data_IF_849809890554
#
_entry.id   IF_849809890554
#
_cell.length_a   1.000
_cell.length_b   1.000
_cell.length_c   1.000
_cell.angle_alpha   90.00
_cell.angle_beta   90.00
_cell.angle_gamma   90.00
#
_symmetry.space_group_name_H-M   'P 1'
#
loop_
_entity.id
_entity.type
_entity.pdbx_description
1 polymer ?
#
# COMPACT_ATOMS: atom_id res chain seq x y z
N UNK A 1 5.17 -28.59 -9.82
CA UNK A 1 4.89 -27.47 -10.13
C UNK A 1 4.22 -26.79 -9.93
N UNK A 2 2.93 -26.35 -9.37
CA UNK A 2 2.00 -26.09 -9.11
C UNK A 2 2.25 -26.12 -7.02
N UNK A 3 1.89 -27.44 -6.98
CA UNK A 3 2.36 -27.94 -5.75
C UNK A 3 3.41 -27.57 -4.82
N UNK A 4 4.74 -26.90 -5.48
CA UNK A 4 5.74 -26.39 -5.16
C UNK A 4 5.57 -25.13 -4.85
N UNK A 5 4.88 -24.43 -6.21
CA UNK A 5 4.46 -23.11 -5.68
C UNK A 5 3.64 -22.63 -5.17
N UNK A 6 3.12 -23.55 -4.09
CA UNK A 6 2.28 -23.00 -3.43
C UNK A 6 2.63 -23.39 -1.91
N UNK A 7 3.25 -24.50 -1.63
CA UNK A 7 4.62 -24.63 -0.40
C UNK A 7 5.37 -23.56 -0.35
N UNK A 8 6.05 -23.12 -1.18
CA UNK A 8 6.85 -21.79 -1.57
C UNK A 8 5.76 -20.35 -1.00
N UNK A 9 4.61 -19.93 -1.50
CA UNK A 9 3.68 -18.99 -0.93
C UNK A 9 3.29 -19.19 0.30
N UNK A 10 3.27 -20.04 1.21
CA UNK A 10 3.04 -20.28 2.46
C UNK A 10 3.87 -20.22 3.19
N UNK A 11 5.12 -20.85 2.75
CA UNK A 11 6.45 -20.62 3.54
C UNK A 11 6.57 -18.91 3.59
N UNK A 12 6.81 -18.38 2.52
CA UNK A 12 6.33 -16.96 2.51
C UNK A 12 5.90 -16.24 3.28
N UNK A 13 4.47 -16.23 3.55
CA UNK A 13 3.35 -15.51 4.14
C UNK A 13 3.33 -16.21 5.72
N UNK A 14 4.16 -17.29 6.08
CA UNK A 14 4.37 -17.48 7.32
C UNK A 14 5.14 -16.84 8.06
N UNK A 15 6.41 -16.82 7.44
CA UNK A 15 7.86 -15.99 7.54
C UNK A 15 7.42 -14.14 7.71
N UNK A 16 6.91 -13.75 6.61
CA UNK A 16 6.17 -12.63 7.16
C UNK A 16 5.47 -12.35 8.16
N UNK A 17 4.60 -13.15 8.39
CA UNK A 17 3.39 -12.98 9.27
C UNK A 17 3.99 -13.37 10.78
N UNK A 18 5.28 -13.63 10.77
CA UNK A 18 6.27 -13.81 11.78
C UNK A 18 6.81 -12.23 12.24
N UNK A 19 7.49 -11.82 11.18
CA UNK A 19 7.85 -10.45 10.73
C UNK A 19 6.67 -9.22 11.05
N UNK A 20 5.55 -9.17 10.71
CA UNK A 20 4.31 -8.89 11.49
C UNK A 20 3.82 -9.13 12.87
N UNK A 21 3.79 -9.90 13.45
CA UNK A 21 3.86 -10.38 14.83
C UNK A 21 4.69 -9.85 15.96
N UNK A 22 5.55 -9.57 15.15
CA UNK A 22 6.91 -8.49 16.44
C UNK A 22 6.77 -6.81 16.70
N UNK A 23 5.28 -6.71 15.46
CA UNK A 23 5.04 -4.97 15.59
C UNK A 23 3.65 -4.94 16.15
N UNK A 24 3.27 -5.97 15.69
CA UNK A 24 1.03 -6.05 15.42
C UNK A 24 0.79 -6.89 16.23
N UNK A 25 -0.04 -6.60 17.55
CA UNK A 25 0.04 -7.80 18.32
C UNK A 25 -1.79 -7.84 18.39
N UNK A 26 -2.00 -8.90 18.40
CA UNK A 26 -3.69 -9.30 18.52
C UNK A 26 -4.53 -9.09 17.28
N UNK A 27 -3.70 -9.25 15.94
CA UNK A 27 -4.43 -8.91 14.87
C UNK A 27 -4.45 -9.61 13.90
N UNK A 28 -4.59 -10.90 14.00
CA UNK A 28 -3.90 -12.23 13.83
C UNK A 28 -4.65 -12.33 12.15
N UNK A 29 -6.34 -12.22 12.30
CA UNK A 29 -7.41 -12.57 11.46
C UNK A 29 -7.39 -11.28 10.53
N UNK A 30 -6.82 -10.30 10.36
CA UNK A 30 -6.76 -8.81 9.70
C UNK A 30 -5.67 -9.08 9.03
N UNK A 31 -4.28 -9.36 9.65
CA UNK A 31 -2.80 -9.45 8.95
C UNK A 31 -3.37 -11.09 7.51
N UNK A 32 -4.14 -11.97 7.96
CA UNK A 32 -4.33 -13.26 6.96
C UNK A 32 -5.38 -12.35 5.94
N UNK A 33 -6.35 -11.81 6.06
CA UNK A 33 -7.24 -10.77 5.20
C UNK A 33 -6.56 -9.92 4.09
N UNK A 34 -5.38 -9.47 5.05
CA UNK A 34 -4.60 -8.43 4.48
C UNK A 34 -3.64 -9.14 3.25
N UNK A 35 -3.29 -10.68 3.40
CA UNK A 35 -2.13 -11.13 2.76
C UNK A 35 -2.76 -11.64 1.46
N UNK A 36 -4.36 -12.34 1.92
CA UNK A 36 -5.40 -12.80 0.68
C UNK A 36 -5.33 -11.67 -0.14
N UNK A 37 -5.66 -10.29 0.21
CA UNK A 37 -5.82 -9.00 -0.70
C UNK A 37 -5.27 -8.85 -1.47
N UNK A 38 -3.75 -8.65 -0.91
CA UNK A 38 -2.45 -8.55 -1.55
C UNK A 38 -2.82 -9.52 -2.92
N UNK A 39 -1.80 -10.66 -2.52
CA UNK A 39 -1.66 -11.91 -3.31
C UNK A 39 -2.71 -11.89 -4.36
N UNK A 40 -4.10 -11.83 -4.46
CA UNK A 40 -5.33 -11.59 -4.69
C UNK A 40 -5.51 -10.78 -6.15
N UNK A 41 -4.49 -9.69 -5.61
CA UNK A 41 -4.78 -8.13 -6.28
C UNK A 41 -6.47 -6.91 -5.79
N UNK A 42 -6.79 -7.30 -4.89
CA UNK A 42 -7.70 -6.98 -4.04
C UNK A 42 -7.64 -5.58 -3.49
N UNK A 43 -8.20 -4.97 -2.68
CA UNK A 43 -8.55 -3.68 -1.88
C UNK A 43 -9.33 -4.22 -0.73
N UNK A 44 -8.72 -3.54 0.96
CA UNK A 44 -9.08 -3.86 1.52
C UNK A 44 -10.03 -2.64 2.10
N UNK A 45 -10.74 -2.88 3.02
CA UNK A 45 -11.48 -1.22 3.68
C UNK A 45 -11.14 -2.21 5.38
N UNK A 46 -10.55 -0.97 5.88
CA UNK A 46 -9.68 -1.59 7.65
C UNK A 46 -10.56 -0.76 8.44
N UNK A 47 -11.80 -1.09 8.74
CA UNK A 47 -12.66 -0.09 9.61
C UNK A 47 -12.56 -0.65 11.06
N UNK A 48 -12.48 0.22 12.49
CA UNK A 48 -12.38 0.13 13.52
C UNK A 48 -12.14 1.48 14.64
N UNK A 49 -12.12 1.25 15.65
CA UNK A 49 -11.77 2.39 16.60
C UNK A 49 -10.20 3.18 16.28
N UNK A 50 -9.85 4.66 16.20
CA UNK A 50 -8.71 5.26 16.22
C UNK A 50 -8.02 4.85 17.22
N UNK A 51 -6.82 4.91 16.40
CA UNK A 51 -4.85 3.94 17.65
C UNK A 51 -5.30 2.74 17.57
N UNK A 52 -6.48 1.95 17.06
CA UNK A 52 -5.95 0.45 16.88
C UNK A 52 -4.45 -0.18 15.39
N UNK A 53 -3.75 0.88 15.46
CA UNK A 53 -2.66 0.38 14.89
C UNK A 53 -2.55 0.18 13.14
N UNK A 54 -3.85 0.68 12.54
CA UNK A 54 -3.91 0.82 11.81
C UNK A 54 -3.31 1.10 9.99
N UNK A 55 -2.75 2.35 10.35
CA UNK A 55 -1.57 2.73 9.79
C UNK A 55 -0.07 2.26 9.93
N UNK A 56 0.19 1.78 11.22
CA UNK A 56 1.27 1.31 11.45
C UNK A 56 1.12 -0.40 10.87
N UNK A 57 0.26 -1.37 10.67
CA UNK A 57 0.14 -2.20 10.33
C UNK A 57 0.14 -2.28 8.67
N UNK A 58 -0.38 -1.31 7.54
CA UNK A 58 -0.63 -1.38 6.53
C UNK A 58 0.95 -0.71 5.62
N UNK A 59 1.28 0.37 7.19
CA UNK A 59 2.81 0.49 6.72
C UNK A 59 4.23 -0.48 7.00
N UNK A 60 3.90 -1.36 8.05
CA UNK A 60 4.96 -2.33 8.17
C UNK A 60 4.72 -2.97 6.72
N UNK A 61 2.95 -3.65 6.60
CA UNK A 61 3.23 -4.53 5.61
C UNK A 61 3.51 -4.05 4.43
N UNK A 62 3.44 -2.82 3.70
CA UNK A 62 4.75 -2.32 2.96
C UNK A 62 6.36 -2.38 2.72
N UNK A 63 6.75 -2.23 3.88
CA UNK A 63 8.12 -2.55 4.55
C UNK A 63 8.29 -4.28 4.16
N UNK A 64 7.79 -4.92 4.69
CA UNK A 64 7.79 -6.20 4.58
C UNK A 64 7.60 -6.65 2.66
N UNK A 65 6.61 -6.31 1.97
CA UNK A 65 6.66 -6.29 0.46
C UNK A 65 7.72 -5.38 -0.24
N UNK A 66 8.33 -4.55 -0.02
CA UNK A 66 9.16 -3.55 -0.44
C UNK A 66 8.16 -2.78 -1.68
N UNK A 67 7.11 -2.30 -0.67
CA UNK A 67 6.28 -1.62 -1.72
C UNK A 67 6.42 -0.01 -1.29
N UNK A 68 5.85 1.02 -2.68
CA UNK A 68 5.76 1.77 -2.50
C UNK A 68 4.54 2.48 -1.90
N UNK A 69 4.22 3.05 -0.51
CA UNK A 69 3.34 3.29 0.37
C UNK A 69 3.05 5.06 0.48
N UNK A 70 1.74 5.40 0.07
CA UNK A 70 1.13 6.47 0.28
C UNK A 70 -0.02 6.72 0.95
N UNK A 71 -0.33 7.56 1.54
CA UNK A 71 -1.18 8.32 2.82
C UNK A 71 -1.78 9.12 1.91
N UNK A 72 -3.57 8.52 1.55
CA UNK A 72 -4.39 9.79 1.56
C UNK A 72 -5.34 10.18 2.67
N UNK A 73 -5.26 11.52 2.76
CA UNK A 73 -5.97 11.70 3.60
C UNK A 73 -7.45 12.32 3.00
N UNK A 74 -8.57 12.17 2.88
CA UNK A 74 -9.41 12.21 2.51
C UNK A 74 -10.01 13.49 3.32
N UNK A 75 -10.20 15.11 2.32
CA UNK A 75 -10.64 16.39 3.13
C UNK A 75 -11.64 16.43 2.16
N UNK A 76 -12.73 17.39 2.61
CA UNK A 76 -13.89 17.70 1.81
C UNK A 76 -13.02 18.56 0.48
N UNK A 77 -12.29 19.13 0.84
CA UNK A 77 -11.02 20.25 -0.58
C UNK A 77 -10.76 19.17 -1.45
N UNK A 78 -10.25 18.22 -1.33
CA UNK A 78 -9.71 17.12 -1.80
C UNK A 78 -9.95 16.83 -2.93
N UNK A 79 -9.34 17.52 -4.21
CA UNK A 79 -9.69 17.49 -5.76
C UNK A 79 -9.18 15.87 -6.12
N UNK A 80 -9.72 15.38 -7.34
CA UNK A 80 -9.20 14.05 -8.13
C UNK A 80 -7.45 14.04 -8.71
N UNK A 81 -7.93 15.45 -9.08
CA UNK A 81 -6.29 16.02 -9.49
C UNK A 81 -4.87 15.44 -8.66
N UNK A 82 -5.57 15.59 -7.59
CA UNK A 82 -4.27 15.38 -6.08
C UNK A 82 -4.10 14.17 -5.76
N UNK A 83 -5.16 13.09 -6.41
CA UNK A 83 -4.93 11.61 -6.36
C UNK A 83 -4.48 11.07 -7.52
N UNK A 84 -4.61 11.94 -8.56
CA UNK A 84 -4.68 11.22 -10.17
C UNK A 84 -3.05 12.07 -10.79
N UNK A 85 -2.61 13.12 -9.87
CA UNK A 85 -1.81 13.83 -10.40
C UNK A 85 -2.10 14.72 -11.56
N UNK A 86 -1.23 15.95 -11.85
CA UNK A 86 -1.43 16.84 -12.74
C UNK A 86 -0.33 17.24 -14.05
N UNK A 87 -0.68 17.90 -14.98
CA UNK A 87 -0.02 18.15 -15.99
C UNK A 87 0.78 20.09 -15.03
N UNK A 88 2.02 20.44 -15.40
CA UNK A 88 2.37 20.82 -15.05
C UNK A 88 3.11 21.59 -15.92
N UNK A 89 3.68 23.16 -16.40
CA UNK A 89 4.38 23.80 -17.19
C UNK A 89 5.64 23.92 -16.64
N UNK A 90 7.09 23.13 -17.60
CA UNK A 90 8.26 23.29 -16.45
C UNK A 90 8.76 24.36 -17.93
N UNK A 91 9.54 24.88 -17.40
CA UNK A 91 10.68 25.27 -18.50
C UNK A 91 12.24 24.99 -18.25
N UNK A 92 12.41 24.18 -19.27
CA UNK A 92 13.79 23.07 -19.86
C UNK A 92 14.16 24.11 -20.89
N UNK A 93 15.40 24.02 -20.41
CA UNK A 93 16.60 24.68 -21.83
C UNK A 93 15.93 26.06 -22.02
N UNK A 94 14.79 26.97 -21.93
CA UNK A 94 14.20 27.65 -22.14
C UNK A 94 13.16 27.18 -23.47
N UNK A 95 12.84 26.53 -23.14
CA UNK A 95 11.35 25.47 -23.86
C UNK A 95 10.55 25.15 -22.63
N UNK A 96 9.43 25.91 -23.12
CA UNK A 96 8.26 25.40 -22.01
C UNK A 96 7.38 24.17 -22.51
N UNK A 97 7.71 23.04 -21.56
CA UNK A 97 6.90 22.28 -21.69
C UNK A 97 6.00 21.58 -20.78
N UNK A 98 5.10 20.30 -21.59
CA UNK A 98 4.13 20.13 -20.23
C UNK A 98 4.57 18.84 -19.75
N UNK A 99 5.01 18.79 -18.87
CA UNK A 99 5.12 17.54 -17.40
C UNK A 99 4.39 16.94 -16.61
N UNK A 100 3.87 16.16 -16.96
CA UNK A 100 3.12 15.18 -16.12
C UNK A 100 3.32 14.72 -14.49
N UNK A 101 2.82 15.27 -13.37
CA UNK A 101 3.72 14.82 -12.12
C UNK A 101 2.59 13.99 -11.56
N UNK A 102 3.26 12.30 -11.55
CA UNK A 102 2.76 11.77 -10.73
C UNK A 102 1.74 11.80 -9.21
N UNK A 103 0.53 11.79 -9.19
CA UNK A 103 -0.12 11.96 -7.86
C UNK A 103 0.02 10.53 -7.03
N UNK A 104 -0.52 10.47 -5.84
CA UNK A 104 -0.19 9.46 -4.89
C UNK A 104 -0.61 8.23 -5.33
N UNK A 105 -1.85 8.12 -6.27
CA UNK A 105 -2.36 6.47 -6.74
C UNK A 105 -1.67 6.30 -7.38
N UNK A 106 -0.67 6.04 -7.83
CA UNK A 106 0.45 5.40 -8.70
C UNK A 106 1.59 4.94 -7.60
N UNK A 107 1.70 4.85 -6.10
CA UNK A 107 2.02 4.25 -4.84
C UNK A 107 1.15 2.79 -5.30
N UNK A 108 1.94 1.43 -4.75
CA UNK A 108 1.55 0.45 -4.90
C UNK A 108 0.93 -0.18 -3.43
N UNK A 109 0.85 0.49 -2.41
CA UNK A 109 0.59 0.17 -1.08
C UNK A 109 -0.25 1.38 -0.30
#
# INVERSE_FOLDING_TARGET
MEREAVEQIKGARDRMGAELAKVIVGQDDVIEHLFIAVLAGGHCLLTGAPGLAKTLLVHSLSQLFDLSFCRIQFTPDLMPADITGTEILEEVDGHRKMVFVKGPVFANM
#
